data_IF_813127522824
#
_entry.id   IF_813127522824
#
_cell.length_a   1.000
_cell.length_b   1.000
_cell.length_c   1.000
_cell.angle_alpha   90.00
_cell.angle_beta   90.00
_cell.angle_gamma   90.00
#
_symmetry.space_group_name_H-M   'P 1'
#
loop_
_entity.id
_entity.type
_entity.pdbx_description
1 polymer ?
#
# COMPACT_ATOMS: atom_id res chain seq x y z
N UNK A 1 -22.28 23.64 -8.49
CA UNK A 1 -21.33 22.04 -7.78
C UNK A 1 -20.89 21.84 -6.12
N UNK A 2 -21.65 20.72 -5.51
CA UNK A 2 -20.97 20.46 -4.43
C UNK A 2 -19.61 20.13 -4.68
N UNK A 3 -18.54 20.17 -3.69
CA UNK A 3 -17.72 19.92 -3.51
C UNK A 3 -17.52 18.69 -2.98
N UNK A 4 -17.73 17.76 -4.22
CA UNK A 4 -17.31 15.90 -3.86
C UNK A 4 -16.06 15.41 -2.83
N UNK A 5 -14.75 16.58 -2.90
CA UNK A 5 -13.87 16.58 -1.72
C UNK A 5 -14.17 18.04 -0.54
N UNK A 6 -14.51 17.13 0.44
CA UNK A 6 -14.76 18.09 1.69
C UNK A 6 -13.76 16.67 2.74
N UNK A 7 -13.26 16.96 3.74
CA UNK A 7 -12.88 16.40 4.89
C UNK A 7 -13.57 14.74 5.11
N UNK A 8 -15.14 15.04 5.24
CA UNK A 8 -15.67 14.10 5.47
C UNK A 8 -15.42 12.83 4.51
N UNK A 9 -15.64 13.17 3.15
CA UNK A 9 -15.72 11.92 2.14
C UNK A 9 -14.31 11.60 1.93
N UNK A 10 -12.77 12.34 2.20
CA UNK A 10 -12.18 11.81 1.76
C UNK A 10 -11.67 10.86 3.11
N UNK A 11 -12.29 10.80 4.48
CA UNK A 11 -11.70 10.39 5.24
C UNK A 11 -12.95 8.97 5.46
N UNK A 12 -14.08 9.09 4.53
CA UNK A 12 -14.82 7.78 4.43
C UNK A 12 -13.83 7.06 3.19
N UNK A 13 -13.42 7.74 2.22
CA UNK A 13 -12.80 7.41 1.35
C UNK A 13 -11.66 6.11 1.10
N UNK A 14 -10.40 6.99 2.90
CA UNK A 14 -9.72 6.71 3.47
C UNK A 14 -10.00 4.99 3.73
N UNK A 15 -10.79 5.10 5.03
CA UNK A 15 -11.28 4.09 5.69
C UNK A 15 -12.06 3.11 4.79
N UNK A 16 -12.05 3.12 3.51
CA UNK A 16 -13.01 2.26 2.48
C UNK A 16 -11.13 1.79 1.71
N UNK A 17 -10.47 2.39 1.91
CA UNK A 17 -9.28 1.93 1.08
C UNK A 17 -8.52 1.23 2.72
N UNK A 18 -8.41 1.73 3.43
CA UNK A 18 -7.48 0.92 4.18
C UNK A 18 -8.41 -0.68 5.04
N UNK A 19 -9.82 -0.31 4.89
CA UNK A 19 -10.96 -1.46 5.23
C UNK A 19 -10.10 -2.61 4.01
N UNK A 20 -10.01 -1.96 2.64
CA UNK A 20 -10.01 -3.00 1.67
C UNK A 20 -8.37 -3.97 1.66
N UNK A 21 -7.63 -3.15 2.00
CA UNK A 21 -6.16 -3.54 1.92
C UNK A 21 -5.88 -3.69 3.32
N UNK A 22 -6.82 -4.10 4.57
CA UNK A 22 -6.62 -4.68 6.03
C UNK A 22 -5.95 -5.92 5.84
N UNK A 23 -6.51 -6.77 5.01
CA UNK A 23 -6.42 -8.00 5.04
C UNK A 23 -5.52 -9.00 4.04
N UNK A 24 -4.56 -7.44 3.10
CA UNK A 24 -3.82 -7.71 2.21
C UNK A 24 -2.18 -7.93 2.78
N UNK A 25 -1.33 -8.86 2.82
CA UNK A 25 -0.13 -8.58 3.34
C UNK A 25 0.88 -7.95 3.19
N UNK A 26 2.07 -6.98 3.67
CA UNK A 26 2.61 -5.84 3.29
C UNK A 26 3.84 -6.17 2.06
N UNK A 27 4.19 -7.58 2.19
CA UNK A 27 5.12 -7.67 0.52
C UNK A 27 3.97 -8.09 -0.40
N UNK A 28 2.84 -8.37 -0.21
CA UNK A 28 1.93 -8.47 -1.74
C UNK A 28 1.76 -6.80 -2.31
N UNK A 29 1.48 -6.15 -1.03
CA UNK A 29 1.59 -4.46 -1.66
C UNK A 29 2.47 -4.25 -2.39
N UNK A 30 3.91 -4.68 -1.52
CA UNK A 30 5.28 -3.75 -2.28
C UNK A 30 5.26 -4.73 -3.77
N UNK A 31 5.23 -5.82 -3.86
CA UNK A 31 5.23 -6.59 -4.97
C UNK A 31 4.16 -6.00 -5.83
N UNK A 32 3.03 -4.96 -6.11
CA UNK A 32 2.48 -4.22 -6.68
C UNK A 32 2.89 -3.19 -7.09
N UNK A 33 3.75 -2.61 -5.82
CA UNK A 33 4.61 -1.31 -6.63
C UNK A 33 5.37 -1.37 -7.66
N UNK A 34 5.90 -2.74 -7.12
CA UNK A 34 7.53 -3.01 -8.36
C UNK A 34 6.62 -3.47 -9.74
N UNK A 35 5.28 -4.31 -9.33
CA UNK A 35 4.75 -4.48 -10.95
C UNK A 35 4.31 -2.87 -11.60
N UNK A 36 3.83 -1.71 -10.40
CA UNK A 36 3.45 -0.47 -11.67
C UNK A 36 4.54 -0.09 -12.28
N UNK A 37 5.45 -0.08 -11.72
CA UNK A 37 7.33 0.70 -12.21
C UNK A 37 7.51 -0.39 -13.54
N UNK A 38 7.28 -1.56 -13.18
CA UNK A 38 7.86 -2.75 -14.49
C UNK A 38 6.98 -2.36 -15.31
N UNK A 39 5.53 -2.08 -15.27
CA UNK A 39 4.30 -1.88 -16.32
C UNK A 39 4.44 -0.49 -16.97
N UNK A 40 4.56 0.56 -16.00
CA UNK A 40 5.05 1.66 -16.62
C UNK A 40 6.23 1.77 -17.37
N UNK A 41 7.41 1.15 -17.09
CA UNK A 41 8.08 0.87 -17.97
C UNK A 41 7.88 0.37 -19.36
N UNK A 42 7.32 -0.78 -19.51
CA UNK A 42 6.98 -1.04 -20.23
C UNK A 42 5.85 -0.48 -21.37
N UNK A 43 5.27 -0.05 -20.75
CA UNK A 43 3.94 1.40 -21.27
C UNK A 43 4.58 2.44 -22.39
N UNK A 44 5.67 2.76 -21.42
CA UNK A 44 6.71 3.95 -21.95
C UNK A 44 7.43 3.42 -23.16
N UNK A 45 8.07 2.54 -23.16
CA UNK A 45 8.71 1.25 -24.30
C UNK A 45 7.84 1.45 -25.39
N UNK A 46 6.57 1.32 -25.10
CA UNK A 46 5.53 0.76 -26.37
C UNK A 46 4.72 1.81 -26.90
N UNK A 47 4.98 3.10 -25.94
CA UNK A 47 4.63 4.78 -26.66
C UNK A 47 3.15 5.20 -25.84
N UNK A 48 3.14 4.18 -25.22
CA UNK A 48 1.59 4.96 -24.38
C UNK A 48 2.30 5.92 -22.88
N UNK A 49 2.80 6.75 -23.44
CA UNK A 49 3.33 7.86 -22.27
C UNK A 49 2.70 7.77 -21.31
N UNK A 50 1.33 8.56 -21.83
CA UNK A 50 0.27 9.09 -20.66
C UNK A 50 0.08 7.64 -19.65
N UNK A 51 -0.26 6.66 -20.27
CA UNK A 51 -0.82 5.46 -19.46
C UNK A 51 0.40 5.43 -18.44
N UNK A 52 1.65 4.92 -19.05
CA UNK A 52 2.73 5.02 -18.71
C UNK A 52 3.17 6.35 -17.25
N UNK A 53 2.79 7.20 -17.21
CA UNK A 53 2.73 8.37 -16.58
C UNK A 53 1.86 8.09 -14.93
N UNK A 54 0.66 8.15 -15.64
CA UNK A 54 -0.74 7.65 -14.67
C UNK A 54 -0.01 6.49 -13.45
N UNK A 55 0.41 4.67 -14.14
CA UNK A 55 0.84 4.05 -13.47
C UNK A 55 1.76 4.08 -12.55
N UNK A 56 3.09 5.15 -12.71
CA UNK A 56 3.94 5.04 -12.41
C UNK A 56 3.91 6.17 -11.64
N UNK A 57 3.11 7.11 -11.71
CA UNK A 57 2.78 7.99 -10.38
C UNK A 57 2.13 7.47 -9.00
N UNK A 58 1.21 5.86 -9.30
CA UNK A 58 1.09 5.08 -8.27
C UNK A 58 1.56 3.90 -7.81
N UNK A 59 2.90 3.64 -8.28
CA UNK A 59 4.17 2.91 -7.63
C UNK A 59 4.50 3.86 -6.03
N UNK A 60 5.20 5.23 -5.85
CA UNK A 60 4.77 5.73 -4.91
C UNK A 60 4.01 5.60 -3.89
N UNK A 61 3.06 6.31 -4.06
CA UNK A 61 1.73 5.76 -2.84
C UNK A 61 1.56 3.88 -2.31
N UNK A 62 1.77 3.08 -3.69
CA UNK A 62 1.56 2.10 -3.09
C UNK A 62 3.19 1.29 -2.65
N UNK A 63 4.01 1.97 -2.90
CA UNK A 63 5.24 1.33 -1.99
C UNK A 63 5.32 1.96 -0.67
N UNK A 64 4.82 3.04 -0.35
CA UNK A 64 4.35 3.94 1.04
C UNK A 64 3.68 2.88 1.96
N UNK A 65 2.47 2.61 1.32
CA UNK A 65 1.45 1.58 1.84
C UNK A 65 1.75 0.68 2.54
N UNK A 66 3.20 -0.43 1.63
CA UNK A 66 3.45 -1.28 1.68
C UNK A 66 4.69 -1.28 3.15
N UNK A 67 5.59 -0.33 2.67
CA UNK A 67 6.42 -0.66 3.44
C UNK A 67 6.00 0.18 4.79
N UNK A 68 4.88 0.94 5.34
CA UNK A 68 4.49 1.08 6.68
C UNK A 68 3.34 -0.35 7.26
N UNK A 69 3.25 -0.80 6.44
CA UNK A 69 2.49 -2.24 6.54
C UNK A 69 3.49 -3.58 6.99
N UNK A 70 4.48 -3.44 6.36
CA UNK A 70 5.76 -4.71 6.39
C UNK A 70 6.58 -3.88 7.86
N UNK A 71 6.53 -2.22 8.32
CA UNK A 71 7.30 -2.24 9.42
C UNK A 71 6.36 -2.63 10.84
N UNK A 72 5.32 -3.10 10.77
CA UNK A 72 4.00 -3.31 11.51
C UNK A 72 4.35 -4.59 11.61
N UNK A 73 4.27 -5.51 10.65
CA UNK A 73 4.59 -6.59 10.22
C UNK A 73 5.74 -7.34 11.07
N UNK A 74 6.92 -6.86 11.02
CA UNK A 74 8.26 -6.76 11.50
C UNK A 74 8.39 -6.48 12.40
N UNK A 75 7.97 -5.24 13.57
CA UNK A 75 7.67 -4.92 15.24
C UNK A 75 7.14 -5.81 15.53
N UNK A 76 5.56 -6.46 15.08
CA UNK A 76 4.74 -7.55 15.86
C UNK A 76 5.82 -8.75 16.00
N UNK A 77 6.68 -9.19 15.16
CA UNK A 77 7.82 -10.24 14.79
C UNK A 77 8.60 -10.09 16.04
N UNK A 78 9.33 -9.04 15.78
CA UNK A 78 10.35 -8.53 17.10
C UNK A 78 9.78 -8.60 18.37
N UNK A 79 8.22 -8.49 18.34
CA UNK A 79 8.04 -8.35 20.28
C UNK A 79 7.40 -9.61 20.61
N UNK A 80 7.02 -10.47 19.69
CA UNK A 80 6.80 -11.88 19.69
C UNK A 80 8.54 -12.85 20.47
N UNK A 81 9.13 -12.05 19.60
CA UNK A 81 10.86 -12.78 20.07
C UNK A 81 11.36 -12.05 21.63
N UNK A 82 10.76 -11.19 21.94
CA UNK A 82 11.35 -10.74 22.97
C UNK A 82 10.27 -11.23 24.45
N UNK A 83 9.14 -11.73 24.34
CA UNK A 83 8.51 -12.06 24.86
C UNK A 83 8.03 -13.52 25.11
N UNK A 84 9.19 -14.63 25.47
CA UNK A 84 8.65 -15.89 25.53
C UNK A 84 8.56 -16.07 26.71
N UNK A 85 6.67 -16.48 26.88
CA UNK A 85 6.03 -17.24 28.00
C UNK A 85 5.45 -15.91 29.33
N UNK A 86 4.65 -15.16 28.69
CA UNK A 86 3.03 -15.60 30.06
C UNK A 86 1.80 -15.87 29.48
N UNK A 87 1.82 -17.20 28.95
CA UNK A 87 0.29 -17.90 29.32
C UNK A 87 0.90 -19.13 30.11
N UNK A 88 0.67 -18.92 31.19
CA UNK A 88 0.92 -19.47 32.57
C UNK A 88 -0.48 -20.30 32.90
N UNK A 89 -0.07 -21.73 33.05
CA UNK A 89 -1.34 -22.98 33.85
C UNK A 89 -1.61 -23.39 33.35
#
# INVERSE_FOLDING_TARGET
MENLINQENLEDIRELIENKIKDIPGELILAGALGSIILSSYLNKTGHTHAASIIGSLAVPIAGIGLAKYKDVLKSGIASFENPEQEVS
#
